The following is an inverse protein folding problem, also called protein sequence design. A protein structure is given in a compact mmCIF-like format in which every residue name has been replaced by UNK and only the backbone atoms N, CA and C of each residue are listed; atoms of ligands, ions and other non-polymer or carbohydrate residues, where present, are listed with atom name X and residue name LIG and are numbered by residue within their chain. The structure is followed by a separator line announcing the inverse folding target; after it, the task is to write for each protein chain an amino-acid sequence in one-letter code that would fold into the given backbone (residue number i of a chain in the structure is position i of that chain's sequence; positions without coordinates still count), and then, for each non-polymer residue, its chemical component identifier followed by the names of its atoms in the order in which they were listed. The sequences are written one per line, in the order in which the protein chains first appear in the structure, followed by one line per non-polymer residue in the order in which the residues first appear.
data_IF_051891866246
#
_entry.id   IF_051891866246
#
_cell.length_a   1.000
_cell.length_b   1.000
_cell.length_c   1.000
_cell.angle_alpha   90.00
_cell.angle_beta   90.00
_cell.angle_gamma   90.00
#
_symmetry.space_group_name_H-M   'P 1'
#
loop_
_entity.id
_entity.type
_entity.pdbx_description
1 polymer ?
#
# COMPACT_ATOMS: atom_id res chain seq x y z
N UNK A 1 -15.57 -23.60 19.36
CA UNK A 1 -14.77 -22.11 20.31
C UNK A 1 -13.13 -21.88 19.19
N UNK A 2 -13.03 -23.01 19.00
CA UNK A 2 -11.53 -22.72 17.83
C UNK A 2 -11.89 -21.84 16.20
N UNK A 3 -12.95 -21.72 15.51
CA UNK A 3 -13.51 -20.89 14.30
C UNK A 3 -13.29 -19.72 14.81
N UNK A 4 -14.34 -19.49 16.19
CA UNK A 4 -14.35 -17.72 16.22
C UNK A 4 -13.11 -16.89 16.49
N UNK A 5 -12.26 -18.26 17.48
CA UNK A 5 -10.43 -17.65 18.06
C UNK A 5 -9.71 -16.98 16.73
N UNK A 6 -9.64 -18.15 15.47
CA UNK A 6 -9.21 -17.79 14.74
C UNK A 6 -9.64 -16.57 13.81
N UNK A 7 -10.93 -16.62 13.45
CA UNK A 7 -11.85 -15.13 13.34
C UNK A 7 -11.67 -14.10 13.97
N UNK A 8 -11.33 -14.14 15.32
CA UNK A 8 -10.84 -12.67 15.65
C UNK A 8 -9.47 -11.93 15.29
N UNK A 9 -8.70 -12.64 14.99
CA UNK A 9 -7.24 -12.58 14.52
C UNK A 9 -7.44 -12.26 13.28
N UNK A 10 -8.57 -12.63 12.20
CA UNK A 10 -8.57 -11.97 11.10
C UNK A 10 -9.63 -10.96 10.69
N UNK A 11 -10.06 -11.03 12.25
CA UNK A 11 -11.23 -9.93 11.82
C UNK A 11 -10.67 -8.54 11.46
N UNK A 12 -10.18 -8.01 11.85
CA UNK A 12 -9.24 -6.49 10.87
C UNK A 12 -8.67 -6.73 9.75
N UNK A 13 -8.51 -7.76 9.59
CA UNK A 13 -6.80 -8.18 8.26
C UNK A 13 -7.53 -8.55 7.23
N UNK A 14 -8.76 -8.72 6.72
CA UNK A 14 -9.74 -9.20 5.81
C UNK A 14 -10.78 -8.39 5.30
N UNK A 15 -11.31 -7.90 4.01
CA UNK A 15 -12.55 -7.12 3.86
C UNK A 15 -13.46 -7.86 4.35
N UNK A 16 -14.79 -6.51 5.04
CA UNK A 16 -16.19 -7.49 5.37
C UNK A 16 -16.95 -8.09 4.81
N UNK A 17 -16.64 -8.59 3.19
CA UNK A 17 -17.26 -9.88 2.37
C UNK A 17 -16.28 -10.78 2.48
N UNK A 18 -15.30 -11.02 3.41
CA UNK A 18 -14.03 -12.30 3.22
C UNK A 18 -14.70 -12.65 4.60
N UNK A 19 -15.39 -12.12 5.63
CA UNK A 19 -15.82 -12.44 6.81
C UNK A 19 -16.33 -14.00 6.98
N UNK A 20 -17.70 -13.43 6.17
CA UNK A 20 -18.66 -14.67 6.32
C UNK A 20 -18.16 -15.75 5.47
N UNK A 21 -17.32 -15.75 4.06
CA UNK A 21 -16.68 -16.58 3.91
C UNK A 21 -15.52 -17.45 4.81
N UNK A 22 -14.71 -16.62 5.23
CA UNK A 22 -14.09 -17.71 5.78
C UNK A 22 -14.48 -18.27 7.10
N UNK A 23 -15.51 -17.70 7.88
CA UNK A 23 -16.28 -18.24 8.89
C UNK A 23 -16.78 -19.31 8.59
N UNK A 24 -17.25 -19.72 7.29
CA UNK A 24 -18.20 -20.81 6.57
C UNK A 24 -17.06 -21.76 6.49
N UNK A 25 -15.95 -21.59 5.75
CA UNK A 25 -15.11 -22.25 5.74
C UNK A 25 -14.31 -23.17 6.67
N UNK A 26 -14.50 -22.49 7.72
CA UNK A 26 -13.62 -22.69 9.25
C UNK A 26 -14.49 -23.64 10.04
N UNK A 27 -16.21 -23.57 9.61
CA UNK A 27 -16.98 -23.68 10.44
C UNK A 27 -17.06 -25.36 10.07
N UNK A 28 -16.76 -25.68 8.40
CA UNK A 28 -17.04 -27.04 8.02
C UNK A 28 -15.67 -27.90 7.93
N UNK A 29 -14.61 -27.26 8.43
CA UNK A 29 -13.30 -27.99 8.75
C UNK A 29 -13.24 -28.45 10.21
N UNK A 30 -12.62 -30.32 10.14
CA UNK A 30 -12.72 -30.97 11.27
C UNK A 30 -11.93 -30.56 12.50
N UNK A 31 -11.63 -31.03 13.41
CA UNK A 31 -10.64 -30.72 14.50
C UNK A 31 -9.21 -30.71 13.60
N UNK A 32 -8.69 -31.87 12.84
CA UNK A 32 -7.10 -31.84 12.04
C UNK A 32 -6.87 -30.65 11.39
N UNK A 33 -8.32 -30.45 10.12
CA UNK A 33 -8.20 -28.74 9.64
C UNK A 33 -8.13 -27.84 10.28
N UNK A 34 -8.94 -27.52 11.46
CA UNK A 34 -8.72 -26.49 11.95
C UNK A 34 -7.56 -26.56 12.70
N UNK A 35 -6.46 -27.41 13.25
CA UNK A 35 -4.95 -27.59 13.29
C UNK A 35 -4.04 -26.96 12.78
N UNK A 36 -4.48 -27.72 11.45
CA UNK A 36 -3.27 -27.25 9.93
C UNK A 36 -3.92 -25.61 9.74
N UNK A 37 -4.92 -25.01 9.82
CA UNK A 37 -5.09 -23.56 10.16
C UNK A 37 -4.31 -23.08 10.94
N UNK A 38 -4.68 -23.54 12.30
CA UNK A 38 -3.97 -22.68 13.50
C UNK A 38 -2.03 -22.51 13.17
N UNK A 39 -1.71 -23.76 12.70
CA UNK A 39 -0.26 -23.72 12.23
C UNK A 39 -0.26 -23.03 11.31
N UNK A 40 -0.81 -23.26 10.17
CA UNK A 40 -0.24 -22.43 8.74
C UNK A 40 -0.46 -20.85 9.15
N UNK A 41 -1.58 -20.50 10.02
CA UNK A 41 -2.15 -18.95 9.37
C UNK A 41 -0.77 -18.07 10.04
N UNK A 42 -0.20 -18.03 11.23
CA UNK A 42 1.30 -17.80 11.37
C UNK A 42 2.26 -17.21 9.76
N UNK A 43 2.26 -19.21 8.96
CA UNK A 43 3.78 -18.83 8.17
C UNK A 43 2.73 -17.99 7.17
N UNK A 44 2.06 -17.19 6.51
CA UNK A 44 1.60 -16.99 5.32
C UNK A 44 1.68 -15.63 5.32
N UNK A 45 2.60 -14.76 6.35
CA UNK A 45 3.09 -13.34 6.85
C UNK A 45 1.80 -12.40 5.66
N UNK A 46 0.82 -12.73 6.64
CA UNK A 46 -0.38 -11.59 6.55
C UNK A 46 0.39 -10.30 7.07
N UNK A 47 -0.48 -9.51 5.79
CA UNK A 47 0.42 -7.59 5.81
C UNK A 47 -0.82 -7.17 7.17
N UNK A 48 0.62 -6.52 8.30
CA UNK A 48 -0.27 -5.82 8.73
C UNK A 48 -1.04 -4.29 8.65
N UNK A 49 -2.08 -4.55 8.32
CA UNK A 49 -2.93 -3.42 7.40
C UNK A 49 -3.21 -1.97 8.22
N UNK A 50 -3.06 -2.07 9.79
CA UNK A 50 -2.96 -0.93 10.27
C UNK A 50 -1.27 -0.19 10.10
N UNK A 51 -0.27 -0.69 10.03
CA UNK A 51 1.00 -0.59 9.88
C UNK A 51 1.55 0.00 8.52
N UNK A 52 1.09 -0.94 7.28
CA UNK A 52 0.44 -0.40 6.20
C UNK A 52 -0.18 0.60 6.18
N UNK A 53 -1.08 1.54 6.47
CA UNK A 53 -2.26 2.63 6.77
C UNK A 53 -0.86 3.56 7.27
N UNK A 54 -0.96 3.17 8.29
CA UNK A 54 -0.19 4.50 9.21
C UNK A 54 0.94 4.92 8.74
N UNK A 55 1.87 3.99 8.97
CA UNK A 55 3.04 4.17 8.68
C UNK A 55 4.04 4.44 6.72
N UNK A 56 2.80 3.42 6.23
CA UNK A 56 3.36 2.95 4.72
C UNK A 56 2.67 4.09 4.15
N UNK A 57 1.60 4.84 4.37
CA UNK A 57 0.81 5.60 3.51
C UNK A 57 0.65 7.04 4.08
N UNK A 58 0.44 6.92 5.52
CA UNK A 58 0.13 8.24 6.06
C UNK A 58 1.54 9.04 6.34
N UNK A 59 2.49 8.53 7.22
CA UNK A 59 3.74 8.99 7.31
C UNK A 59 4.91 9.00 6.45
N UNK A 60 4.84 7.82 5.16
CA UNK A 60 6.27 7.42 4.42
C UNK A 60 5.31 7.21 2.68
N UNK A 61 4.10 8.08 2.97
CA UNK A 61 3.11 7.98 1.60
C UNK A 61 3.64 8.48 0.70
N UNK A 62 3.99 9.45 0.99
CA UNK A 62 5.11 9.94 -0.37
C UNK A 62 6.22 10.17 -1.22
N UNK A 63 6.46 9.13 -0.39
CA UNK A 63 7.97 8.31 -0.98
C UNK A 63 7.47 6.82 -1.52
N UNK A 64 5.85 6.74 -1.36
CA UNK A 64 5.49 5.73 -2.27
C UNK A 64 5.35 4.04 -0.92
N UNK A 65 5.91 4.58 0.12
CA UNK A 65 6.43 2.76 0.92
C UNK A 65 5.01 2.16 1.29
N UNK A 66 3.87 2.38 1.29
CA UNK A 66 3.02 1.84 1.79
C UNK A 66 2.59 1.14 0.05
N UNK A 67 2.58 0.88 -1.02
CA UNK A 67 2.62 0.56 -1.63
C UNK A 67 3.57 -0.28 -2.27
N UNK A 68 5.21 -0.10 -2.09
CA UNK A 68 6.38 -1.35 -1.28
C UNK A 68 5.81 -2.20 -0.51
N UNK A 69 5.04 -1.77 0.48
CA UNK A 69 4.82 -2.72 1.64
C UNK A 69 3.76 -3.80 1.34
N UNK A 70 2.71 -3.48 0.29
CA UNK A 70 2.09 -4.23 -0.07
C UNK A 70 2.44 -5.47 -1.22
N UNK A 71 3.48 -4.90 -1.97
CA UNK A 71 4.31 -5.74 -3.18
C UNK A 71 4.12 -4.80 -4.44
N UNK A 72 3.34 -3.83 -4.06
CA UNK A 72 3.10 -2.95 -5.63
C UNK A 72 4.14 -1.93 -5.82
N UNK A 73 5.39 -2.73 -6.31
CA UNK A 73 6.35 -1.92 -6.75
C UNK A 73 6.58 -1.42 -7.95
N UNK A 74 5.77 -1.36 -8.81
CA UNK A 74 6.25 -0.82 -10.10
C UNK A 74 5.18 0.87 -9.60
N UNK A 75 4.03 1.05 -8.90
CA UNK A 75 3.62 1.87 -8.94
C UNK A 75 4.28 2.76 -7.87
N UNK A 76 4.87 2.38 -6.59
CA UNK A 76 6.21 2.85 -5.70
C UNK A 76 6.67 3.53 -6.40
N UNK A 77 7.39 2.89 -7.23
CA UNK A 77 8.44 3.03 -7.77
C UNK A 77 8.14 4.34 -8.56
N UNK A 78 7.16 4.83 -9.65
CA UNK A 78 7.23 5.36 -10.58
C UNK A 78 6.53 6.85 -9.98
N UNK A 79 6.17 6.34 -8.39
CA UNK A 79 5.64 7.74 -7.82
C UNK A 79 6.74 8.32 -6.77
N UNK A 80 8.06 7.34 -7.00
CA UNK A 80 9.44 8.06 -6.50
C UNK A 80 9.81 8.34 -7.20
N UNK A 81 10.07 8.32 -8.37
CA UNK A 81 10.65 9.08 -9.60
C UNK A 81 10.19 10.06 -9.89
N UNK A 82 8.84 10.12 -9.87
CA UNK A 82 8.15 11.59 -10.19
C UNK A 82 8.39 12.39 -9.16
N UNK A 83 8.24 12.30 -7.71
CA UNK A 83 9.16 12.97 -6.72
C UNK A 83 10.11 13.45 -6.90
N UNK A 84 11.18 12.59 -7.26
CA UNK A 84 12.77 13.08 -7.35
C UNK A 84 12.84 13.64 -9.05
N UNK A 85 11.93 13.68 -10.07
CA UNK A 85 11.61 14.37 -11.26
C UNK A 85 11.70 15.75 -10.93
N UNK A 86 10.40 15.92 -10.13
CA UNK A 86 10.01 17.29 -9.58
C UNK A 86 11.27 17.92 -8.89
N UNK A 87 11.49 17.49 -8.01
CA UNK A 87 12.67 17.84 -7.32
C UNK A 87 13.93 18.22 -8.05
N UNK A 88 14.10 17.81 -8.65
CA UNK A 88 15.50 17.57 -9.85
C UNK A 88 14.65 19.19 -11.08
N UNK A 89 13.70 19.21 -11.29
CA UNK A 89 13.05 20.18 -12.17
C UNK A 89 13.21 21.23 -11.09
N UNK A 90 13.04 21.65 -10.19
CA UNK A 90 13.22 22.49 -9.14
C UNK A 90 14.82 23.18 -8.95
N UNK A 91 15.02 22.31 -8.67
CA UNK A 91 16.75 22.71 -8.25
C UNK A 91 18.04 23.27 -9.77
N UNK A 92 17.30 22.38 -10.91
CA UNK A 92 17.76 23.12 -12.15
C UNK A 92 17.06 24.51 -12.26
N UNK A 93 15.34 24.65 -12.31
CA UNK A 93 15.44 26.10 -12.41
C UNK A 93 16.03 27.32 -11.55
N UNK A 94 16.32 27.00 -10.12
CA UNK A 94 17.03 27.89 -9.29
C UNK A 94 18.57 28.05 -9.78
N UNK A 95 19.00 27.30 -10.71
CA UNK A 95 20.66 27.67 -11.10
C UNK A 95 20.23 28.40 -12.31
N UNK A 96 19.63 28.25 -12.94
CA UNK A 96 18.81 29.12 -14.06
C UNK A 96 18.23 30.57 -14.14
N UNK A 97 18.17 30.27 -12.88
CA UNK A 97 17.72 31.81 -12.41
C UNK A 97 18.95 32.77 -12.62
N UNK A 98 19.96 32.74 -12.31
CA UNK A 98 21.10 33.08 -12.10
C UNK A 98 21.93 33.48 -13.83
N UNK A 99 21.25 33.18 -14.99
CA UNK A 99 21.60 33.29 -16.28
C UNK A 99 20.50 34.08 -16.73
N UNK A 100 20.69 35.59 -16.91
CA UNK A 100 19.71 36.14 -17.61
C UNK A 100 19.31 35.72 -18.71
N UNK A 101 20.06 34.93 -19.39
CA UNK A 101 19.31 34.64 -20.96
C UNK A 101 18.49 33.50 -21.07
N UNK A 102 17.98 32.35 -20.01
CA UNK A 102 17.63 31.73 -20.03
C UNK A 102 16.67 31.61 -18.68
N UNK A 103 16.09 33.34 -18.53
CA UNK A 103 14.99 33.30 -17.83
C UNK A 103 13.34 32.56 -17.96
N UNK A 104 12.93 32.72 -19.42
CA UNK A 104 11.96 31.81 -19.47
C UNK A 104 11.86 30.40 -19.56
N UNK A 105 12.84 29.72 -19.91
CA UNK A 105 13.20 28.45 -19.32
C UNK A 105 13.13 28.05 -17.92
N UNK A 106 13.65 28.77 -16.80
CA UNK A 106 13.73 28.58 -15.87
C UNK A 106 12.33 28.92 -14.89
N UNK A 107 11.54 29.59 -15.73
CA UNK A 107 10.28 29.94 -15.14
C UNK A 107 9.41 28.55 -15.32
N UNK A 108 9.33 28.12 -16.80
CA UNK A 108 8.57 26.73 -17.28
C UNK A 108 9.40 25.67 -16.44
N UNK A 109 10.64 25.45 -16.24
CA UNK A 109 11.25 24.64 -15.26
C UNK A 109 10.64 24.59 -13.47
N UNK A 110 10.24 25.70 -13.23
CA UNK A 110 9.59 25.75 -11.98
C UNK A 110 8.18 25.45 -11.42
N UNK A 111 7.44 26.13 -12.44
CA UNK A 111 6.05 25.56 -12.90
C UNK A 111 5.80 24.04 -13.07
N UNK A 112 6.27 23.48 -13.80
CA UNK A 112 7.12 22.10 -14.12
C UNK A 112 7.04 21.32 -12.39
N UNK A 113 7.72 21.72 -12.13
CA UNK A 113 8.38 21.32 -10.93
C UNK A 113 7.19 20.97 -10.24
N UNK A 114 6.99 22.52 -9.62
CA UNK A 114 5.46 22.74 -8.70
C UNK A 114 4.46 21.74 -8.96
N UNK A 115 4.38 21.64 -10.45
CA UNK A 115 2.84 20.90 -10.83
C UNK A 115 3.11 19.21 -10.66
N UNK A 116 4.66 18.67 -10.99
CA UNK A 116 4.91 17.68 -10.39
C UNK A 116 4.56 17.93 -8.84
N UNK A 117 5.14 18.15 -8.25
CA UNK A 117 5.12 18.05 -6.65
C UNK A 117 3.18 17.53 -6.08
N UNK A 118 2.46 18.89 -6.77
CA UNK A 118 1.19 18.85 -6.41
C UNK A 118 0.18 17.64 -6.84
N UNK A 119 1.17 17.08 -8.44
CA UNK A 119 0.28 16.00 -8.71
C UNK A 119 0.86 14.45 -7.69
N UNK A 120 2.11 14.78 -7.36
CA UNK A 120 2.47 13.24 -6.40
C UNK A 120 1.69 13.70 -5.28
N UNK A 121 1.28 14.74 -4.48
CA UNK A 121 -0.05 15.11 -3.44
C UNK A 121 -1.05 14.74 -3.51
N UNK A 122 -1.65 14.83 -4.37
CA UNK A 122 -2.74 14.20 -4.88
C UNK A 122 -2.88 12.94 -4.89
N UNK A 123 -2.04 12.50 -5.86
CA UNK A 123 -1.01 10.53 -5.43
C UNK A 123 -1.24 10.05 -4.48
N UNK A 124 -0.29 10.94 -3.65
CA UNK A 124 -0.47 10.63 -1.92
C UNK A 124 -1.78 10.28 -0.93
N UNK A 125 -2.74 11.36 -1.31
CA UNK A 125 -4.31 11.85 -0.95
C UNK A 125 -4.82 10.36 -1.33
N UNK A 126 -4.89 10.16 -2.63
CA UNK A 126 -5.74 9.27 -3.46
C UNK A 126 -5.12 7.46 -2.82
N UNK A 127 -3.96 7.03 -2.67
CA UNK A 127 -3.11 6.06 -2.29
C UNK A 127 -3.38 6.10 -0.90
N UNK A 128 -4.03 6.41 -0.04
CA UNK A 128 -4.32 6.36 1.45
C UNK A 128 -5.86 5.69 1.61
N UNK A 129 -6.49 6.03 0.50
CA UNK A 129 -8.10 4.99 0.51
C UNK A 129 -7.87 3.48 -0.03
N UNK A 130 -6.57 4.06 -1.12
CA UNK A 130 -7.05 2.53 -2.28
C UNK A 130 -6.09 1.60 -1.29
N UNK A 131 -5.29 1.55 -0.22
CA UNK A 131 -4.43 0.79 0.12
C UNK A 131 -4.62 -0.44 0.91
N UNK A 132 -6.13 0.50 2.26
CA UNK A 132 -6.01 -0.56 2.81
C UNK A 132 -7.28 -1.83 2.25
N UNK A 133 -8.23 -1.76 1.36
CA UNK A 133 -8.89 -2.52 0.61
C UNK A 133 -7.46 -3.43 -0.16
N UNK A 134 -6.80 -3.02 -0.38
CA UNK A 134 -5.74 -3.83 -1.38
C UNK A 134 -5.11 -4.93 -0.60
N UNK A 135 -4.93 -4.24 0.52
CA UNK A 135 -3.92 -5.15 1.75
C UNK A 135 -4.79 -5.77 2.32
N UNK A 136 -6.29 -5.64 2.67
CA UNK A 136 -7.26 -6.69 2.89
C UNK A 136 -7.28 -7.47 2.30
N UNK A 137 -7.29 -7.35 0.81
CA UNK A 137 -7.68 -8.37 -0.10
C UNK A 137 -6.67 -9.75 -0.49
N UNK A 138 -5.45 -8.98 -0.46
CA UNK A 138 -4.38 -10.07 -0.58
C UNK A 138 -4.11 -10.66 0.75
N UNK A 139 -4.32 -9.96 1.74
CA UNK A 139 -4.75 -11.31 2.82
C UNK A 139 -5.32 -12.40 2.67
N UNK A 140 -6.68 -11.36 1.99
CA UNK A 140 -8.10 -12.87 1.76
C UNK A 140 -7.23 -13.76 1.18
N UNK A 141 -6.81 -13.45 -0.16
CA UNK A 141 -6.22 -14.71 -0.83
C UNK A 141 -5.31 -15.36 -0.37
N UNK A 142 -4.32 -14.79 0.53
CA UNK A 142 -3.26 -16.14 1.05
C UNK A 142 -4.17 -17.30 1.87
N UNK A 143 -5.01 -16.57 2.53
CA UNK A 143 -5.76 -17.04 3.16
C UNK A 143 -6.69 -18.29 2.59
N UNK A 144 -7.47 -18.22 1.79
CA UNK A 144 -7.85 -18.48 0.86
C UNK A 144 -7.32 -19.93 0.18
N UNK A 145 -5.95 -19.38 -0.22
CA UNK A 145 -5.05 -20.55 -0.68
C UNK A 145 -4.23 -21.13 0.66
N UNK A 146 -4.49 -21.10 1.51
CA UNK A 146 -4.11 -21.93 2.45
C UNK A 146 -5.58 -23.19 3.06
N UNK A 147 -6.74 -22.46 2.73
CA UNK A 147 -7.96 -23.82 2.83
C UNK A 147 -7.95 -24.71 1.36
N UNK A 148 -7.18 -24.10 0.66
CA UNK A 148 -7.53 -25.20 -0.47
C UNK A 148 -6.10 -25.87 -1.10
N UNK A 149 -4.81 -25.39 0.19
CA UNK A 149 -3.53 -26.16 0.23
C UNK A 149 -3.88 -27.69 1.52
#
# INVERSE_FOLDING_TARGET
MVPSLIMLHLYDKIPNEGITLVKGKLKKLDKVGLAKIVIGLPLLKLYNVQMVFWVGSVILGIFGVGRFMIGDRVIGALKVSLLFISYALLMISAVFTHLSDLAIVSLSLLIAGYVGLVGVAIWWGLDMFLIIPKAKRANLNKILHLFNA
#
